data_IF_281250941427
#
_entry.id   IF_281250941427
#
_cell.length_a   1.000
_cell.length_b   1.000
_cell.length_c   1.000
_cell.angle_alpha   90.00
_cell.angle_beta   90.00
_cell.angle_gamma   90.00
#
_symmetry.space_group_name_H-M   'P 1'
#
loop_
_entity.id
_entity.type
_entity.pdbx_description
1 polymer ?
#
# COMPACT_ATOMS: atom_id res chain seq x y z
N UNK A 1 -24.70 -19.02 2.40
CA UNK A 1 -23.67 -18.83 3.74
C UNK A 1 -22.15 -18.83 2.29
N UNK A 2 -21.59 -17.69 3.57
CA UNK A 2 -20.03 -17.25 3.06
C UNK A 2 -19.12 -18.63 2.83
N UNK A 3 -18.34 -18.89 1.99
CA UNK A 3 -17.39 -19.79 1.87
C UNK A 3 -15.71 -19.18 2.14
N UNK A 4 -15.14 -19.06 2.98
CA UNK A 4 -13.74 -18.81 3.06
C UNK A 4 -13.01 -20.22 3.10
N UNK A 5 -12.10 -19.96 1.98
CA UNK A 5 -10.92 -21.08 1.68
C UNK A 5 -9.52 -20.63 2.37
N UNK A 6 -8.52 -21.36 3.24
CA UNK A 6 -7.44 -20.88 3.43
C UNK A 6 -7.21 -22.16 2.76
N UNK A 7 -5.83 -22.00 2.52
CA UNK A 7 -4.59 -22.43 2.22
C UNK A 7 -3.26 -22.29 2.94
N UNK A 8 -2.25 -23.49 3.63
CA UNK A 8 -1.41 -22.43 4.38
C UNK A 8 -0.22 -23.38 3.60
N UNK A 9 0.67 -23.85 2.96
CA UNK A 9 1.37 -23.97 2.51
C UNK A 9 3.05 -23.40 3.07
N UNK A 10 3.91 -23.82 3.46
CA UNK A 10 5.17 -23.47 4.09
C UNK A 10 6.18 -23.27 2.89
N UNK A 11 7.03 -22.52 3.24
CA UNK A 11 8.26 -22.23 2.41
C UNK A 11 9.49 -22.21 3.18
N UNK A 12 10.70 -23.59 2.91
CA UNK A 12 11.81 -23.56 4.16
C UNK A 12 12.60 -22.34 3.42
N UNK A 13 12.88 -21.47 4.02
CA UNK A 13 14.24 -20.42 3.48
C UNK A 13 15.53 -20.93 3.92
N UNK A 14 16.33 -21.31 3.24
CA UNK A 14 17.56 -21.33 3.03
C UNK A 14 18.54 -20.41 2.75
N UNK A 15 19.87 -20.73 3.10
CA UNK A 15 20.70 -19.88 2.05
C UNK A 15 20.83 -19.88 0.63
N UNK A 16 20.44 -21.18 0.10
CA UNK A 16 20.32 -21.19 -1.52
C UNK A 16 19.20 -21.02 -2.02
N UNK A 17 17.98 -21.06 -0.83
CA UNK A 17 16.83 -20.87 -1.53
C UNK A 17 15.91 -19.65 -1.28
N UNK A 18 16.23 -18.11 -1.28
CA UNK A 18 15.76 -17.20 -0.90
C UNK A 18 14.31 -17.08 -1.41
N UNK A 19 13.57 -16.45 -0.65
CA UNK A 19 11.93 -17.12 -0.25
C UNK A 19 11.61 -15.08 -0.83
N UNK A 20 12.58 -14.28 -0.68
CA UNK A 20 12.41 -12.75 -1.29
C UNK A 20 11.64 -12.33 -2.70
N UNK A 21 11.75 -13.17 -3.47
CA UNK A 21 11.43 -13.05 -5.01
C UNK A 21 9.97 -13.42 -4.59
N UNK A 22 9.19 -14.12 -4.01
CA UNK A 22 8.08 -14.54 -4.04
C UNK A 22 7.44 -12.95 -3.24
N UNK A 23 7.78 -12.50 -2.42
CA UNK A 23 7.48 -11.09 -1.47
C UNK A 23 6.87 -10.29 -2.90
N UNK A 24 8.25 -10.07 -3.79
CA UNK A 24 8.23 -9.38 -4.72
C UNK A 24 7.20 -9.74 -5.52
N UNK A 25 7.18 -10.65 -5.58
CA UNK A 25 5.96 -11.42 -6.81
C UNK A 25 4.62 -10.66 -6.05
N UNK A 26 4.42 -11.48 -5.26
CA UNK A 26 3.08 -10.73 -4.84
C UNK A 26 3.02 -9.39 -4.53
N UNK A 27 4.03 -8.52 -4.33
CA UNK A 27 3.46 -7.24 -3.96
C UNK A 27 3.24 -6.54 -5.13
N UNK A 28 4.11 -6.76 -6.67
CA UNK A 28 3.69 -6.18 -7.64
C UNK A 28 2.88 -7.28 -8.95
N UNK A 29 2.60 -8.15 -8.79
CA UNK A 29 2.08 -8.87 -9.88
C UNK A 29 1.13 -8.43 -10.30
N UNK A 30 0.38 -8.58 -11.47
CA UNK A 30 -0.77 -8.26 -11.90
C UNK A 30 -2.24 -8.19 -10.99
N UNK A 31 -2.84 -7.12 -11.20
CA UNK A 31 -3.90 -7.10 -10.56
C UNK A 31 -4.05 -7.12 -8.90
N UNK A 32 -2.89 -7.00 -8.60
CA UNK A 32 -2.88 -6.43 -6.94
C UNK A 32 -2.91 -4.98 -6.97
N UNK A 33 -3.81 -4.44 -5.72
CA UNK A 33 -4.33 -3.40 -5.26
C UNK A 33 -3.36 -2.57 -5.11
N UNK A 34 -2.61 -1.62 -6.16
CA UNK A 34 -1.66 -0.81 -5.27
C UNK A 34 -1.88 0.14 -4.05
N UNK A 35 -1.55 -0.06 -3.40
CA UNK A 35 -1.70 1.07 -1.91
C UNK A 35 -1.08 2.53 -2.08
N UNK A 36 -1.79 3.31 -1.64
CA UNK A 36 -1.53 4.91 -1.59
C UNK A 36 0.02 4.37 -1.03
N UNK A 37 1.00 5.76 -1.33
CA UNK A 37 2.55 5.74 -1.21
C UNK A 37 2.57 6.25 0.27
N UNK A 38 2.65 5.95 1.49
CA UNK A 38 2.23 6.59 2.78
C UNK A 38 3.49 6.58 3.30
N UNK A 39 4.82 6.72 2.34
CA UNK A 39 6.03 7.21 2.98
C UNK A 39 5.99 9.30 3.36
N UNK A 40 7.27 9.53 3.92
CA UNK A 40 6.89 10.65 4.06
C UNK A 40 7.02 11.79 2.92
N UNK A 41 6.29 12.65 2.88
CA UNK A 41 6.66 13.66 1.48
C UNK A 41 7.67 14.11 1.12
N UNK A 42 8.06 13.92 -0.52
CA UNK A 42 9.60 14.28 -0.57
C UNK A 42 9.90 15.97 -0.38
N UNK A 43 11.23 16.37 -0.20
CA UNK A 43 11.37 17.81 0.47
C UNK A 43 10.79 18.62 -1.19
N UNK A 44 10.83 18.28 -2.18
CA UNK A 44 10.32 18.68 -3.31
C UNK A 44 8.66 19.49 -3.17
N UNK A 45 7.89 17.95 -2.79
CA UNK A 45 6.46 18.19 -2.26
C UNK A 45 5.99 19.14 -1.51
N UNK A 46 7.36 19.25 -0.11
CA UNK A 46 6.85 19.89 0.95
C UNK A 46 6.98 21.80 0.28
N UNK A 47 7.89 21.66 -0.46
CA UNK A 47 8.13 23.09 -1.09
C UNK A 47 7.05 22.95 -2.08
N UNK A 48 6.75 22.85 -2.92
CA UNK A 48 5.63 22.61 -3.42
C UNK A 48 4.03 23.09 -2.38
N UNK A 49 3.63 22.40 -1.63
CA UNK A 49 2.94 22.63 -0.87
C UNK A 49 2.71 23.75 -0.23
N UNK A 50 3.84 23.86 0.53
CA UNK A 50 4.10 25.93 1.00
C UNK A 50 4.53 26.78 -0.04
N UNK A 51 4.42 26.67 -1.35
CA UNK A 51 4.38 27.74 -2.32
C UNK A 51 2.86 27.82 -2.70
N UNK A 52 2.04 26.64 -3.11
CA UNK A 52 0.44 26.85 -3.19
C UNK A 52 0.39 27.16 -1.81
N UNK A 53 0.42 27.06 -1.02
CA UNK A 53 -0.43 27.46 0.50
C UNK A 53 -0.13 28.72 0.49
N UNK A 54 0.89 29.38 -0.20
CA UNK A 54 1.06 30.89 -0.01
C UNK A 54 0.83 31.79 -1.27
N UNK A 55 0.86 31.02 -2.54
CA UNK A 55 0.13 31.83 -3.70
C UNK A 55 -1.53 31.47 -3.77
N UNK A 56 -2.24 30.34 -3.38
CA UNK A 56 -3.22 30.44 -3.34
C UNK A 56 -3.65 29.99 -1.81
N UNK A 57 -4.21 30.99 -1.16
CA UNK A 57 -4.29 30.71 0.07
C UNK A 57 -5.90 30.10 0.22
N UNK A 58 -6.53 30.14 -0.33
CA UNK A 58 -7.72 29.60 -0.32
C UNK A 58 -7.60 27.43 -0.50
N UNK A 59 -6.44 27.35 -1.05
CA UNK A 59 -6.13 26.15 -1.75
C UNK A 59 -5.96 25.33 0.12
N UNK A 60 -6.31 26.16 0.88
CA UNK A 60 -5.87 25.66 2.31
C UNK A 60 -6.98 24.80 2.88
N UNK A 61 -8.53 25.51 2.06
CA UNK A 61 -9.47 25.01 2.85
C UNK A 61 -9.74 23.81 1.73
N UNK A 62 -8.93 22.81 0.87
CA UNK A 62 -9.36 22.10 0.26
C UNK A 62 -9.28 20.54 1.32
N UNK A 63 -10.27 19.81 0.86
CA UNK A 63 -10.16 18.29 2.19
C UNK A 63 -9.37 17.83 1.46
N UNK A 64 -8.34 17.40 0.21
CA UNK A 64 -6.86 17.24 0.19
C UNK A 64 -5.53 17.97 1.01
N UNK A 65 -5.84 19.36 1.76
CA UNK A 65 -4.79 19.78 2.19
C UNK A 65 -5.49 19.42 3.59
N UNK A 66 -6.33 19.45 4.29
CA UNK A 66 -6.56 18.68 5.58
C UNK A 66 -5.94 17.24 5.93
N UNK A 67 -6.36 16.60 4.87
CA UNK A 67 -5.76 15.20 4.61
C UNK A 67 -4.40 15.30 4.75
N UNK A 68 -3.66 16.24 4.28
CA UNK A 68 -2.16 16.44 3.88
C UNK A 68 -1.50 16.84 5.58
N UNK A 69 -2.25 17.31 5.62
CA UNK A 69 -2.14 17.78 7.22
C UNK A 69 -2.42 17.27 8.01
N UNK A 70 -3.25 16.28 8.66
CA UNK A 70 -3.76 15.35 9.23
C UNK A 70 -2.44 13.84 9.06
N UNK A 71 -2.16 14.04 7.97
CA UNK A 71 -1.15 12.49 7.95
C UNK A 71 -0.51 13.43 6.59
N UNK A 72 0.71 13.53 6.87
CA UNK A 72 1.79 14.35 6.02
C UNK A 72 2.36 13.00 5.23
N UNK A 73 1.83 12.42 4.11
CA UNK A 73 2.52 11.56 2.79
C UNK A 73 2.48 11.81 1.87
N UNK A 74 3.43 11.25 1.29
CA UNK A 74 3.77 11.44 -0.24
C UNK A 74 2.60 11.19 -1.17
N UNK A 75 1.58 10.94 -1.00
CA UNK A 75 0.00 10.30 -1.26
C UNK A 75 -0.80 11.32 -1.45
N UNK A 76 -1.54 11.79 0.25
CA UNK A 76 -1.38 13.09 -0.02
C UNK A 76 -0.80 14.43 -0.21
N UNK A 77 -0.09 14.67 -0.09
CA UNK A 77 0.88 15.69 -0.35
C UNK A 77 0.57 15.89 -1.95
N UNK A 78 0.74 14.61 -2.85
CA UNK A 78 0.42 14.56 -4.40
C UNK A 78 -1.13 15.06 -4.85
N UNK A 79 -2.08 14.25 -3.67
CA UNK A 79 -3.33 14.68 -4.52
C UNK A 79 -3.70 16.13 -3.50
N UNK A 80 -3.44 16.69 -2.88
CA UNK A 80 -3.16 18.19 -2.58
C UNK A 80 -2.73 19.08 -3.72
N UNK A 81 -1.39 18.86 -4.22
CA UNK A 81 -0.60 19.80 -5.00
C UNK A 81 -1.74 19.32 -6.35
N UNK A 82 -2.09 18.32 -7.03
CA UNK A 82 -2.53 17.70 -8.19
C UNK A 82 -3.97 18.97 -7.90
N UNK A 83 -5.08 18.39 -6.60
CA UNK A 83 -6.54 19.40 -6.64
C UNK A 83 -5.98 21.12 -6.54
N UNK A 84 -5.04 21.60 -5.59
CA UNK A 84 -5.02 22.98 -5.79
C UNK A 84 -4.20 23.82 -7.09
N UNK A 85 -3.94 22.77 -8.16
CA UNK A 85 -3.64 23.26 -9.72
C UNK A 85 -4.28 23.47 -10.49
N UNK A 86 -5.26 22.28 -10.21
CA UNK A 86 -7.12 21.99 -11.35
C UNK A 86 -7.65 23.78 -10.76
N UNK A 87 -7.36 23.65 -9.74
CA UNK A 87 -8.51 24.91 -9.25
C UNK A 87 -7.74 26.03 -9.40
N UNK A 88 -6.46 26.44 -9.55
CA UNK A 88 -5.96 26.97 -10.05
C UNK A 88 -5.30 27.31 -11.11
N UNK A 89 -5.48 26.30 -12.56
CA UNK A 89 -4.51 26.04 -13.65
C UNK A 89 -4.46 27.67 -14.19
N UNK A 90 -5.19 28.32 -14.72
CA UNK A 90 -4.87 29.44 -15.16
C UNK A 90 -3.47 30.21 -14.65
N UNK A 91 -3.37 30.48 -13.21
CA UNK A 91 -2.61 31.52 -12.79
C UNK A 91 -1.23 30.21 -12.68
N UNK A 92 -1.55 28.72 -12.65
CA UNK A 92 -0.23 27.88 -12.11
C UNK A 92 0.61 27.28 -13.74
N UNK A 93 -0.07 27.84 -14.68
CA UNK A 93 0.83 27.73 -15.99
C UNK A 93 1.68 29.17 -16.15
N UNK A 94 1.84 29.34 -15.83
CA UNK A 94 2.72 30.50 -15.48
C UNK A 94 3.96 30.33 -14.64
N UNK A 95 4.11 29.25 -14.33
CA UNK A 95 5.15 29.02 -13.19
C UNK A 95 5.94 27.91 -13.49
N UNK A 96 7.01 27.88 -13.94
CA UNK A 96 7.45 26.42 -14.48
C UNK A 96 7.83 25.61 -13.22
N UNK A 97 8.08 25.92 -11.93
CA UNK A 97 7.96 24.64 -11.07
C UNK A 97 6.73 24.07 -10.60
N UNK A 98 5.43 24.32 -11.58
CA UNK A 98 4.39 23.62 -11.23
C UNK A 98 4.27 23.04 -12.87
N UNK A 99 4.61 23.45 -13.85
CA UNK A 99 4.60 22.95 -14.91
C UNK A 99 5.44 21.59 -14.84
N UNK A 100 6.52 21.94 -14.70
CA UNK A 100 7.55 20.82 -13.96
C UNK A 100 7.27 19.64 -13.51
N UNK A 101 6.40 20.09 -12.48
CA UNK A 101 6.29 18.74 -11.30
C UNK A 101 4.93 18.12 -12.19
N UNK A 102 4.13 18.74 -12.59
CA UNK A 102 3.16 17.73 -13.36
C UNK A 102 3.74 17.09 -14.45
N UNK A 103 4.74 17.66 -15.78
CA UNK A 103 5.59 16.96 -16.47
C UNK A 103 6.09 15.20 -16.12
N UNK A 104 6.34 15.79 -14.90
CA UNK A 104 7.60 14.55 -13.80
C UNK A 104 7.42 13.69 -12.74
N UNK A 105 5.78 13.86 -12.74
CA UNK A 105 5.28 13.52 -11.60
C UNK A 105 5.08 12.14 -12.06
N UNK A 106 5.64 10.82 -11.39
CA UNK A 106 4.99 9.80 -11.76
C UNK A 106 3.36 8.94 -11.20
N UNK A 107 2.96 8.52 -11.88
CA UNK A 107 1.78 7.99 -11.45
C UNK A 107 1.37 7.11 -10.46
N UNK A 108 3.10 6.34 -10.04
CA UNK A 108 3.04 5.62 -8.47
C UNK A 108 3.59 6.94 -7.38
N UNK A 109 3.28 8.27 -7.80
CA UNK A 109 3.54 9.08 -6.54
C UNK A 109 2.49 9.10 -5.80
N UNK A 110 1.15 8.43 -6.46
CA UNK A 110 -0.34 8.62 -5.87
C UNK A 110 -0.56 7.29 -5.12
N UNK A 111 -0.49 5.98 -5.84
CA UNK A 111 -1.09 4.76 -5.98
C UNK A 111 0.20 3.81 -5.29
N UNK A 112 1.51 4.02 -5.08
CA UNK A 112 2.64 3.78 -4.71
C UNK A 112 3.18 2.30 -6.02
N UNK A 113 4.48 2.04 -5.88
CA UNK A 113 4.53 0.91 -6.75
C UNK A 113 4.93 -0.59 -6.25
N UNK A 114 3.64 -0.73 -5.30
CA UNK A 114 3.31 -2.03 -4.93
C UNK A 114 1.82 -1.74 -3.91
N UNK A 115 1.42 -3.14 -3.92
CA UNK A 115 0.39 -3.78 -3.39
C UNK A 115 0.63 -4.33 -1.67
N UNK A 116 1.77 -4.07 -1.03
CA UNK A 116 2.64 -4.91 0.08
C UNK A 116 1.48 -4.24 1.42
N UNK A 117 1.06 -4.72 2.52
CA UNK A 117 0.80 -4.30 3.45
C UNK A 117 0.88 -5.48 4.77
N UNK A 118 1.61 -4.70 6.42
CA UNK A 118 1.89 -5.56 7.31
C UNK A 118 0.97 -4.60 8.10
N UNK A 119 1.08 -5.10 9.54
CA UNK A 119 1.68 -4.31 10.72
C UNK A 119 1.34 -2.64 10.87
N UNK A 120 2.81 -2.22 9.93
CA UNK A 120 3.27 -0.92 10.34
C UNK A 120 2.16 -0.55 8.44
N UNK A 121 2.06 1.00 8.86
CA UNK A 121 1.58 1.83 7.89
C UNK A 121 2.91 1.91 6.43
N UNK A 122 3.21 2.01 5.36
CA UNK A 122 3.83 2.29 4.28
C UNK A 122 4.88 1.56 4.63
N UNK A 123 4.54 0.15 3.98
CA UNK A 123 5.82 -1.07 4.11
C UNK A 123 6.65 -0.36 2.72
N UNK A 124 8.33 -0.53 3.47
CA UNK A 124 8.86 -0.45 2.11
C UNK A 124 9.32 -1.77 1.37
N UNK A 125 9.01 -1.98 0.47
CA UNK A 125 9.11 -3.32 -0.46
C UNK A 125 10.95 -3.59 -0.04
N UNK A 126 12.03 -2.87 -0.81
CA UNK A 126 12.99 -2.90 -0.62
C UNK A 126 13.78 -3.71 0.79
N UNK A 127 13.08 -2.91 1.87
CA UNK A 127 13.54 -3.27 3.25
C UNK A 127 13.08 -4.65 3.36
N UNK A 128 11.83 -4.96 3.21
CA UNK A 128 11.03 -6.75 3.33
C UNK A 128 11.50 -7.36 2.66
N UNK A 129 11.84 -7.04 1.15
CA UNK A 129 12.64 -7.77 0.47
C UNK A 129 13.80 -8.52 1.49
N UNK A 130 14.79 -7.43 1.94
CA UNK A 130 15.92 -7.23 2.35
C UNK A 130 15.90 -8.20 3.76
N UNK A 131 15.25 -8.22 4.52
CA UNK A 131 14.44 -8.99 6.06
C UNK A 131 14.36 -10.15 5.74
N UNK A 132 13.87 -10.65 4.12
CA UNK A 132 13.06 -11.95 4.11
C UNK A 132 14.37 -12.52 3.48
N UNK A 133 15.13 -12.24 3.01
CA UNK A 133 16.54 -12.33 2.31
C UNK A 133 17.82 -13.08 3.43
N UNK A 134 17.36 -12.32 4.47
CA UNK A 134 18.77 -12.49 5.72
C UNK A 134 17.70 -13.43 6.66
N UNK A 135 16.37 -13.93 6.96
CA UNK A 135 15.68 -14.58 7.69
C UNK A 135 16.14 -16.05 7.40
N UNK A 136 16.37 -17.00 8.29
CA UNK A 136 16.55 -18.09 8.57
C UNK A 136 15.46 -19.07 9.20
N UNK A 137 14.77 -19.85 8.58
CA UNK A 137 13.85 -20.58 9.11
C UNK A 137 12.46 -21.02 8.16
N UNK A 138 11.23 -21.27 8.51
CA UNK A 138 10.05 -21.60 7.57
C UNK A 138 9.40 -20.15 7.55
N UNK A 139 9.15 -19.94 6.76
CA UNK A 139 8.10 -19.13 6.16
C UNK A 139 6.75 -19.66 5.90
N UNK A 140 5.82 -19.51 6.73
CA UNK A 140 4.43 -19.45 6.03
C UNK A 140 3.49 -18.92 4.96
N UNK A 141 3.33 -19.21 4.04
CA UNK A 141 2.07 -18.66 3.25
C UNK A 141 1.04 -18.83 3.36
N UNK A 142 0.08 -18.07 3.44
CA UNK A 142 -1.25 -18.67 3.72
C UNK A 142 -1.89 -17.25 2.68
N UNK A 143 -2.92 -18.62 1.52
CA UNK A 143 -3.82 -17.47 0.51
C UNK A 143 -5.57 -17.69 1.28
N UNK A 144 -6.15 -16.61 1.24
CA UNK A 144 -7.04 -16.22 1.89
C UNK A 144 -8.19 -16.05 0.89
N UNK A 145 -9.19 -16.94 0.50
CA UNK A 145 -9.97 -16.30 -0.27
C UNK A 145 -11.61 -16.43 -0.39
N UNK A 146 -11.82 -15.62 -0.86
CA UNK A 146 -13.33 -15.41 -0.18
C UNK A 146 -14.05 -15.54 -2.28
N UNK A 147 -15.39 -16.03 -2.13
CA UNK A 147 -15.90 -15.80 -3.74
C UNK A 147 -16.46 -14.22 -4.12
N UNK A 148 -16.45 -13.64 -4.99
CA UNK A 148 -16.24 -12.29 -5.55
C UNK A 148 -17.52 -11.87 -4.85
N UNK A 149 -18.47 -12.36 -5.08
CA UNK A 149 -20.60 -12.10 -4.50
C UNK A 149 -19.99 -11.99 -2.96
N UNK A 150 -19.45 -12.86 -2.13
CA UNK A 150 -19.59 -12.60 -0.90
C UNK A 150 -18.37 -11.70 -0.77
N UNK A 151 -17.40 -11.46 -0.98
CA UNK A 151 -16.72 -10.50 -0.52
C UNK A 151 -17.09 -9.31 -0.90
N UNK A 152 -17.68 -8.79 -1.68
CA UNK A 152 -18.76 -7.41 -1.88
C UNK A 152 -19.48 -7.04 -0.93
N UNK A 153 -20.33 -8.60 -0.77
CA UNK A 153 -21.42 -8.20 0.49
C UNK A 153 -20.94 -8.07 1.75
N UNK A 154 -19.45 -8.96 1.97
CA UNK A 154 -19.31 -8.55 3.28
C UNK A 154 -18.34 -7.48 3.88
N UNK A 155 -18.02 -6.68 2.42
CA UNK A 155 -17.04 -5.29 2.44
C UNK A 155 -15.31 -5.78 2.41
N UNK A 156 -15.36 -7.11 1.61
CA UNK A 156 -13.97 -7.68 1.73
C UNK A 156 -13.38 -7.54 0.52
N UNK A 157 -14.01 -6.44 -0.51
CA UNK A 157 -13.24 -6.56 -2.20
C UNK A 157 -12.46 -5.60 -2.70
N UNK A 158 -11.61 -5.31 -1.22
CA UNK A 158 -10.77 -4.42 -1.17
C UNK A 158 -9.27 -4.54 -0.44
N UNK A 159 -8.47 -3.99 -0.70
CA UNK A 159 -7.29 -4.19 0.36
C UNK A 159 -7.36 -3.61 1.59
N UNK A 160 -7.97 -2.61 1.92
CA UNK A 160 -8.13 -1.93 3.14
C UNK A 160 -8.81 -3.14 4.04
N UNK A 161 -9.98 -3.25 3.98
CA UNK A 161 -10.53 -4.12 4.51
C UNK A 161 -10.06 -5.02 5.20
N UNK A 162 -8.56 -6.07 4.60
CA UNK A 162 -8.00 -7.09 4.90
C UNK A 162 -6.93 -6.75 5.37
N UNK A 163 -6.63 -5.66 4.97
CA UNK A 163 -5.46 -5.24 5.87
C UNK A 163 -5.82 -5.01 7.02
N UNK A 164 -6.91 -4.43 7.75
CA UNK A 164 -7.69 -4.25 8.87
C UNK A 164 -8.12 -5.82 9.41
N UNK A 165 -8.69 -6.57 8.45
CA UNK A 165 -9.00 -7.89 9.53
C UNK A 165 -7.63 -8.28 9.93
N UNK A 166 -6.71 -8.36 9.56
CA UNK A 166 -4.96 -9.24 9.42
C UNK A 166 -4.67 -7.91 10.47
N UNK A 167 -4.45 -7.11 10.56
CA UNK A 167 -3.87 -6.35 11.96
C UNK A 167 -4.62 -6.39 13.05
N UNK A 168 -6.11 -6.68 12.86
CA UNK A 168 -6.97 -6.76 14.36
C UNK A 168 -6.85 -8.49 15.12
N UNK A 169 -6.85 -9.57 13.93
CA UNK A 169 -6.23 -10.39 14.71
C UNK A 169 -4.78 -11.15 14.69
N UNK A 170 -4.06 -9.98 14.33
CA UNK A 170 -2.55 -10.31 14.48
C UNK A 170 -2.05 -11.36 15.70
N UNK A 171 -2.76 -11.05 16.69
CA UNK A 171 -2.15 -11.45 17.98
C UNK A 171 -2.58 -13.06 18.09
N UNK A 172 -4.16 -12.84 17.43
CA UNK A 172 -4.56 -14.46 17.65
C UNK A 172 -3.71 -15.22 16.57
N UNK A 173 -3.76 -14.71 15.45
CA UNK A 173 -2.61 -15.81 13.82
C UNK A 173 -1.86 -16.02 14.65
N UNK A 174 -0.85 -14.82 15.35
CA UNK A 174 0.21 -15.23 16.57
C UNK A 174 0.13 -16.27 17.56
N UNK A 175 -0.87 -16.20 18.22
CA UNK A 175 -0.96 -17.30 18.92
C UNK A 175 -1.29 -18.89 18.43
N UNK A 176 -2.02 -18.53 17.80
CA UNK A 176 -2.57 -19.74 16.94
C UNK A 176 -1.02 -20.71 16.60
N UNK A 177 -0.55 -19.53 15.91
CA UNK A 177 0.78 -20.52 14.87
C UNK A 177 2.13 -20.62 15.69
N UNK A 178 1.91 -20.41 17.36
CA UNK A 178 2.82 -20.61 18.41
C UNK A 178 4.18 -19.22 18.33
N UNK A 179 3.96 -18.35 17.94
CA UNK A 179 4.77 -17.55 18.00
C UNK A 179 4.52 -16.26 18.74
N UNK A 180 5.32 -15.97 19.50
CA UNK A 180 5.57 -14.48 20.65
C UNK A 180 4.80 -13.79 19.65
N UNK A 181 4.14 -12.71 19.92
CA UNK A 181 3.59 -11.29 19.01
C UNK A 181 4.81 -10.43 19.32
N UNK A 182 5.68 -10.32 20.03
CA UNK A 182 7.00 -9.43 19.49
C UNK A 182 7.89 -10.07 18.19
N UNK A 183 7.94 -11.42 17.67
CA UNK A 183 8.51 -12.22 16.92
C UNK A 183 7.55 -12.39 15.52
N UNK A 184 6.35 -12.26 15.46
CA UNK A 184 5.74 -12.33 14.69
C UNK A 184 5.43 -11.09 13.11
N UNK A 185 6.19 -11.62 12.12
CA UNK A 185 6.42 -10.63 11.47
C UNK A 185 5.39 -11.36 10.37
N UNK A 186 4.72 -10.45 9.11
CA UNK A 186 3.74 -10.70 7.93
C UNK A 186 3.44 -9.77 7.10
N UNK A 187 3.66 -10.10 5.93
CA UNK A 187 3.15 -9.20 5.02
C UNK A 187 2.16 -9.91 3.65
N UNK A 188 1.54 -8.70 3.65
CA UNK A 188 0.22 -9.67 2.72
C UNK A 188 -0.27 -8.89 1.62
N UNK A 189 -0.69 -9.27 0.97
CA UNK A 189 -1.52 -8.24 -0.56
C UNK A 189 -2.48 -8.81 -0.69
N UNK A 190 -3.24 -7.75 -1.45
CA UNK A 190 -4.44 -8.08 -1.93
C UNK A 190 -5.15 -8.06 -3.62
N UNK A 191 -5.13 -9.39 -3.74
CA UNK A 191 -5.50 -9.59 -5.19
C UNK A 191 -6.88 -9.54 -6.26
N UNK A 192 -7.27 -8.73 -6.60
CA UNK A 192 -8.84 -8.90 -7.75
C UNK A 192 -8.38 -10.18 -8.33
N UNK A 193 -8.60 -11.40 -8.27
CA UNK A 193 -8.55 -12.06 -9.10
C UNK A 193 -9.91 -12.80 -9.79
N UNK A 194 -10.26 -12.16 -10.59
CA UNK A 194 -11.89 -12.60 -11.06
C UNK A 194 -12.22 -13.64 -11.15
N UNK A 195 -13.17 -13.96 -12.15
CA UNK A 195 -14.11 -15.30 -11.80
C UNK A 195 -13.62 -16.55 -12.27
N UNK A 196 -12.14 -16.39 -12.17
CA UNK A 196 -11.20 -18.10 -11.57
C UNK A 196 -11.65 -18.65 -10.64
N UNK A 197 -11.82 -19.78 -10.67
CA UNK A 197 -11.88 -20.59 -9.22
C UNK A 197 -10.30 -20.93 -9.86
N UNK A 198 -9.06 -20.48 -8.70
CA UNK A 198 -7.86 -21.62 -8.90
C UNK A 198 -8.44 -22.41 -9.35
N UNK A 199 -7.88 -23.41 -10.73
CA UNK A 199 -7.80 -24.79 -10.86
C UNK A 199 -6.65 -25.18 -10.25
N UNK A 200 -6.72 -25.94 -8.84
CA UNK A 200 -5.68 -27.16 -8.57
C UNK A 200 -4.56 -27.10 -9.28
#
# INVERSE_FOLDING_TARGET
MARLILKSPYLQCDRNHPVSGYLQYIGTRERVELLPDDRPPTRKQEQLVRKLTKDFPEAKKLGEYLDYEAKPTKANASAFITRALEENWSAAQQSDSYMKYIATRPRAERLGDHGLFSDEDGVDLAKAIDELEHHTGNVWTHIISLKREDAARLGYDNANAWMNLLRTNRNDIAAVMNISPGNFRWYAAYHDEGDHPMST
#
